data_IF_910924155992
#
_entry.id   IF_910924155992
#
_cell.length_a   1.000
_cell.length_b   1.000
_cell.length_c   1.000
_cell.angle_alpha   90.00
_cell.angle_beta   90.00
_cell.angle_gamma   90.00
#
_symmetry.space_group_name_H-M   'P 1'
#
loop_
_entity.id
_entity.type
_entity.pdbx_description
1 polymer ?
#
# COMPACT_ATOMS: atom_id res chain seq x y z
N UNK A 1 -12.31 8.15 7.41
CA UNK A 1 -13.69 6.77 7.65
C UNK A 1 -12.74 5.83 7.15
N UNK A 2 -13.16 4.68 7.98
CA UNK A 2 -12.19 3.06 7.99
C UNK A 2 -13.02 1.99 7.22
N UNK A 3 -13.01 1.53 5.91
CA UNK A 3 -13.16 1.10 5.17
C UNK A 3 -13.41 -0.33 6.07
N UNK A 4 -14.82 -0.89 6.71
CA UNK A 4 -15.20 -2.27 7.40
C UNK A 4 -15.10 -3.02 6.00
N UNK A 5 -14.55 -4.24 6.34
CA UNK A 5 -14.54 -5.52 5.36
C UNK A 5 -16.08 -6.30 6.15
N UNK A 6 -16.64 -5.81 5.07
CA UNK A 6 -17.61 -6.44 4.78
C UNK A 6 -18.69 -8.38 4.51
N UNK A 7 -16.99 -9.10 4.16
CA UNK A 7 -17.15 -10.31 3.64
C UNK A 7 -16.01 -10.77 4.34
N UNK A 8 -16.16 -12.02 4.80
CA UNK A 8 -15.16 -12.97 5.17
C UNK A 8 -14.29 -13.80 3.77
N UNK A 9 -13.23 -13.03 3.63
CA UNK A 9 -11.56 -13.05 2.95
C UNK A 9 -11.03 -14.25 3.20
N UNK A 10 -10.55 -15.37 2.62
CA UNK A 10 -9.69 -16.20 3.06
C UNK A 10 -8.54 -15.85 2.12
N UNK A 11 -7.17 -16.21 2.80
CA UNK A 11 -5.82 -16.53 1.62
C UNK A 11 -5.28 -17.70 1.90
N UNK A 12 -4.08 -18.07 1.57
CA UNK A 12 -3.72 -19.30 1.84
C UNK A 12 -3.09 -19.58 3.37
N UNK A 13 -2.99 -18.87 3.97
CA UNK A 13 -2.05 -18.62 5.12
C UNK A 13 -3.18 -18.58 6.09
N UNK A 14 -4.64 -18.35 5.74
CA UNK A 14 -6.27 -18.35 6.71
C UNK A 14 -7.08 -17.53 6.61
N UNK A 15 -7.59 -16.91 7.64
CA UNK A 15 -8.88 -15.98 7.08
C UNK A 15 -8.16 -14.52 7.40
N UNK A 16 -8.41 -13.73 6.74
CA UNK A 16 -7.81 -12.74 6.35
C UNK A 16 -8.99 -11.86 7.47
N UNK A 17 -8.66 -11.00 8.83
CA UNK A 17 -9.70 -10.76 9.77
C UNK A 17 -8.73 -9.46 9.33
N UNK A 18 -10.04 -8.19 10.11
CA UNK A 18 -9.61 -6.99 9.96
C UNK A 18 -8.32 -6.57 10.81
N UNK A 19 -7.61 -7.31 11.56
CA UNK A 19 -6.61 -6.85 12.15
C UNK A 19 -5.63 -7.02 10.83
N UNK A 20 -5.62 -8.11 10.49
CA UNK A 20 -4.87 -8.77 9.09
C UNK A 20 -4.75 -7.42 7.46
N UNK A 21 -5.66 -6.82 7.56
CA UNK A 21 -6.23 -5.97 6.80
C UNK A 21 -6.67 -4.75 6.93
N UNK A 22 -5.47 -3.52 6.89
CA UNK A 22 -6.02 -1.88 7.25
C UNK A 22 -5.55 -1.29 5.32
N UNK A 23 -5.97 0.41 5.19
CA UNK A 23 -5.64 0.47 4.41
C UNK A 23 -4.27 1.23 4.91
N UNK A 24 -3.50 1.15 3.38
CA UNK A 24 -2.04 1.46 3.55
C UNK A 24 -1.71 3.19 3.66
N UNK A 25 -1.58 3.78 4.35
CA UNK A 25 -0.96 5.12 4.18
C UNK A 25 -0.63 5.84 3.17
N UNK A 26 -0.99 6.15 2.24
CA UNK A 26 -0.05 7.13 1.32
C UNK A 26 1.00 8.17 1.30
N UNK A 27 2.43 8.11 0.79
CA UNK A 27 2.93 8.84 1.26
C UNK A 27 2.96 9.47 -0.03
N UNK A 28 3.44 10.97 0.17
CA UNK A 28 3.66 11.99 -0.99
C UNK A 28 5.08 11.56 -1.72
N UNK A 29 5.19 11.09 -3.05
CA UNK A 29 6.70 11.18 -3.44
C UNK A 29 7.88 12.34 -3.13
N UNK A 30 7.03 13.68 -3.13
CA UNK A 30 7.22 15.37 -3.00
C UNK A 30 8.41 15.04 -1.41
N UNK A 31 7.72 14.00 -0.50
CA UNK A 31 8.46 14.54 0.74
C UNK A 31 9.90 14.14 1.13
N UNK A 32 11.04 14.58 2.08
CA UNK A 32 12.04 14.76 1.98
C UNK A 32 12.43 13.22 1.81
N UNK A 33 13.49 12.91 1.41
CA UNK A 33 14.00 11.19 1.77
C UNK A 33 14.38 10.96 3.14
N UNK A 34 14.46 11.61 4.23
CA UNK A 34 14.72 11.50 5.39
C UNK A 34 12.98 11.26 6.06
N UNK A 35 12.28 11.94 5.30
CA UNK A 35 10.70 11.71 6.15
C UNK A 35 9.91 10.67 5.18
N UNK A 36 10.87 10.30 4.31
CA UNK A 36 10.54 8.33 3.57
C UNK A 36 10.31 7.51 4.21
N UNK A 37 11.83 7.98 4.61
CA UNK A 37 13.20 6.98 5.72
C UNK A 37 12.41 6.36 6.31
N UNK A 38 11.69 7.70 7.52
CA UNK A 38 11.23 7.55 8.39
C UNK A 38 9.89 6.58 8.97
N UNK A 39 8.94 6.94 7.69
CA UNK A 39 8.06 5.97 7.78
C UNK A 39 8.05 4.65 6.99
N UNK A 40 8.99 4.42 6.42
CA UNK A 40 9.63 2.95 5.85
C UNK A 40 10.06 2.27 7.32
N UNK A 41 11.38 3.00 7.88
CA UNK A 41 11.51 2.02 9.64
C UNK A 41 10.07 2.01 10.33
N UNK A 42 9.20 2.92 10.32
CA UNK A 42 8.09 3.03 11.51
C UNK A 42 7.04 1.99 11.13
N UNK A 43 6.73 2.29 9.75
CA UNK A 43 5.66 1.38 9.24
C UNK A 43 5.89 -0.10 8.62
N UNK A 44 7.01 0.06 8.28
CA UNK A 44 7.58 -1.21 7.48
C UNK A 44 7.43 -0.90 5.93
N UNK A 45 6.87 -0.31 5.41
CA UNK A 45 5.98 -0.19 3.91
C UNK A 45 6.30 1.66 3.49
N UNK A 46 6.07 1.53 2.27
CA UNK A 46 6.12 3.01 1.57
C UNK A 46 5.39 2.63 0.39
N UNK A 47 4.17 3.57 0.52
CA UNK A 47 3.03 3.70 -0.78
C UNK A 47 2.89 4.72 -1.08
N UNK A 48 3.83 4.99 -2.47
CA UNK A 48 4.13 5.81 -3.49
C UNK A 48 3.27 5.84 -4.05
N UNK A 49 2.82 7.05 -4.86
CA UNK A 49 1.69 6.91 -6.47
C UNK A 49 2.64 7.49 -7.08
N UNK A 50 2.19 7.12 -8.69
CA UNK A 50 2.64 7.97 -10.21
C UNK A 50 4.45 7.91 -10.22
N UNK A 51 5.36 7.27 -9.41
CA UNK A 51 6.72 6.43 -9.62
C UNK A 51 6.87 6.23 -10.51
N UNK A 52 6.00 4.79 -11.15
CA UNK A 52 6.07 4.47 -12.34
C UNK A 52 4.78 4.91 -13.33
N UNK A 53 5.86 5.18 -14.65
CA UNK A 53 4.61 6.33 -15.46
C UNK A 53 3.67 5.07 -16.38
N UNK A 54 2.36 5.93 -16.45
CA UNK A 54 0.94 4.79 -17.02
C UNK A 54 1.26 3.64 -18.09
N UNK A 55 1.85 4.57 -18.90
CA UNK A 55 2.54 3.77 -20.98
C UNK A 55 3.07 2.67 -20.32
N UNK A 56 4.52 2.82 -19.33
CA UNK A 56 4.99 1.60 -19.32
C UNK A 56 4.66 0.19 -18.76
N UNK A 57 3.36 0.92 -17.20
CA UNK A 57 2.83 -0.24 -16.57
C UNK A 57 1.68 -0.84 -17.40
N UNK A 58 0.99 -0.41 -18.27
CA UNK A 58 0.50 -0.72 -19.56
C UNK A 58 0.85 -1.59 -20.55
N UNK A 59 1.91 -0.96 -21.00
CA UNK A 59 2.86 -1.63 -21.70
C UNK A 59 2.92 -3.33 -21.80
N UNK A 60 4.06 -3.31 -20.06
CA UNK A 60 4.11 -4.47 -19.36
C UNK A 60 2.92 -5.50 -18.93
N UNK A 61 1.76 -5.14 -19.22
CA UNK A 61 0.38 -6.09 -18.78
C UNK A 61 0.21 -6.84 -19.89
N UNK A 62 0.70 -6.42 -21.58
CA UNK A 62 -0.08 -6.82 -21.91
C UNK A 62 0.63 -8.27 -22.26
#
# INVERSE_FOLDING_TARGET
>A
MVGVLTQTLAVADGPLTADNGGLLRASEPSLPLEELRKRYDKDSYLFLKGILPREDVLEARR
#
